data_IF_947021994709
#
_entry.id   IF_947021994709
#
_cell.length_a   1.000
_cell.length_b   1.000
_cell.length_c   1.000
_cell.angle_alpha   90.00
_cell.angle_beta   90.00
_cell.angle_gamma   90.00
#
_symmetry.space_group_name_H-M   'P 1'
#
loop_
_entity.id
_entity.type
_entity.pdbx_description
1 polymer ?
#
# COMPACT_ATOMS: atom_id res chain seq x y z
N UNK A 1 -3.34 34.62 -17.87
CA UNK A 1 -2.31 35.03 -16.84
C UNK A 1 -2.34 33.76 -16.33
N UNK A 2 -1.11 33.10 -16.16
CA UNK A 2 -0.51 32.12 -15.27
C UNK A 2 0.83 32.10 -15.25
N UNK A 3 1.36 32.96 -14.09
CA UNK A 3 2.73 32.54 -13.66
C UNK A 3 2.72 33.12 -11.80
N UNK A 4 1.23 32.80 -11.66
CA UNK A 4 1.36 33.16 -9.82
C UNK A 4 1.71 31.61 -9.10
N UNK A 5 1.47 30.64 -9.84
CA UNK A 5 0.60 29.30 -8.87
C UNK A 5 2.38 28.61 -9.04
N UNK A 6 3.58 28.72 -9.79
CA UNK A 6 4.64 27.86 -9.76
C UNK A 6 5.53 28.48 -8.44
N UNK A 7 5.61 29.59 -8.41
CA UNK A 7 6.68 30.38 -7.57
C UNK A 7 6.17 30.16 -5.88
N UNK A 8 4.76 29.44 -5.40
CA UNK A 8 4.28 29.35 -4.56
C UNK A 8 4.69 27.99 -3.90
N UNK A 9 4.94 26.90 -4.79
CA UNK A 9 5.46 25.90 -4.18
C UNK A 9 6.86 25.39 -4.21
N UNK A 10 7.73 26.90 -4.80
CA UNK A 10 8.88 26.20 -4.50
C UNK A 10 9.52 27.10 -3.28
N UNK A 11 8.36 28.07 -2.55
CA UNK A 11 8.92 28.47 -1.04
C UNK A 11 8.67 27.02 0.33
N UNK A 12 7.67 26.25 -0.20
CA UNK A 12 7.23 25.62 1.14
C UNK A 12 8.35 24.18 1.02
N UNK A 13 8.91 23.79 -0.17
CA UNK A 13 9.97 22.78 -0.27
C UNK A 13 11.01 22.85 0.73
N UNK A 14 11.89 24.41 1.02
CA UNK A 14 12.84 24.40 1.60
C UNK A 14 12.87 24.45 3.09
N UNK A 15 11.85 24.26 3.65
CA UNK A 15 12.03 24.31 4.96
C UNK A 15 11.67 23.11 5.85
N UNK A 16 11.87 21.93 5.08
CA UNK A 16 11.59 20.52 5.66
C UNK A 16 13.27 19.73 5.49
N UNK A 17 13.86 20.19 4.98
CA UNK A 17 15.36 19.91 4.95
C UNK A 17 16.30 19.94 6.21
N UNK A 18 16.35 19.71 7.14
CA UNK A 18 16.92 20.27 8.32
C UNK A 18 16.43 19.87 9.63
N UNK A 19 16.98 18.73 10.19
CA UNK A 19 17.12 18.02 11.44
C UNK A 19 17.54 16.55 11.80
N UNK A 20 18.77 16.28 11.40
CA UNK A 20 19.27 15.34 12.01
C UNK A 20 20.89 14.97 12.61
N UNK A 21 21.28 15.58 13.15
CA UNK A 21 22.46 15.54 14.39
C UNK A 21 22.69 15.99 15.59
N UNK A 22 22.80 15.36 16.40
CA UNK A 22 23.46 15.65 17.95
C UNK A 22 24.38 14.31 18.50
N UNK A 23 25.74 14.71 19.55
CA UNK A 23 25.81 16.06 20.16
C UNK A 23 27.21 15.84 19.76
N UNK A 24 27.63 17.11 20.30
CA UNK A 24 28.69 17.43 21.48
C UNK A 24 29.06 18.84 21.35
N UNK A 25 29.50 19.08 22.93
CA UNK A 25 29.96 20.27 23.88
C UNK A 25 31.13 21.17 23.41
N UNK A 26 30.98 22.42 23.52
CA UNK A 26 32.16 23.55 24.09
C UNK A 26 32.47 24.79 23.18
N UNK A 27 31.64 25.85 23.61
CA UNK A 27 33.17 26.78 24.28
C UNK A 27 33.01 28.16 22.97
N UNK A 28 32.54 29.03 23.38
CA UNK A 28 33.08 30.60 23.03
C UNK A 28 33.86 30.94 21.83
N UNK A 29 33.34 31.92 21.55
CA UNK A 29 33.56 33.50 21.36
C UNK A 29 32.77 33.99 20.11
N UNK A 30 32.20 35.17 20.61
CA UNK A 30 31.57 36.26 19.97
C UNK A 30 32.91 37.47 19.64
N UNK A 31 32.58 38.38 18.83
CA UNK A 31 32.54 39.31 18.37
C UNK A 31 31.84 40.26 17.35
N UNK A 32 30.83 41.06 18.02
CA UNK A 32 30.50 42.11 16.85
C UNK A 32 31.13 43.03 16.59
N UNK A 33 31.26 43.53 15.95
CA UNK A 33 31.44 44.87 14.84
C UNK A 33 30.39 44.69 13.55
N UNK A 34 29.26 45.87 13.60
CA UNK A 34 29.40 47.25 13.38
C UNK A 34 29.52 47.25 11.52
N UNK A 35 29.17 48.24 10.94
CA UNK A 35 28.29 48.99 10.69
C UNK A 35 27.66 49.42 9.19
N UNK A 36 26.91 49.42 8.49
CA UNK A 36 26.51 50.87 7.97
C UNK A 36 26.43 50.99 6.36
N UNK A 37 25.33 51.29 5.62
CA UNK A 37 25.73 52.16 4.66
C UNK A 37 25.89 51.69 3.28
N UNK A 38 25.33 51.18 1.85
CA UNK A 38 24.26 52.46 1.15
C UNK A 38 25.08 52.35 -0.22
N UNK A 39 23.94 52.24 -1.10
CA UNK A 39 23.96 52.94 -2.40
C UNK A 39 25.20 53.14 -3.65
N UNK A 40 24.27 51.94 -4.53
CA UNK A 40 24.42 51.94 -6.43
C UNK A 40 25.02 52.46 -6.96
N UNK A 41 25.18 52.29 -8.41
CA UNK A 41 26.39 52.44 -9.42
C UNK A 41 26.38 53.62 -10.58
N UNK A 42 26.49 53.23 -11.57
CA UNK A 42 27.98 52.57 -12.29
C UNK A 42 28.68 52.91 -12.99
N UNK A 43 29.62 52.89 -14.37
CA UNK A 43 30.05 53.00 -15.36
C UNK A 43 30.64 51.63 -15.68
N UNK A 44 30.27 51.47 -17.63
CA UNK A 44 31.09 51.47 -18.09
C UNK A 44 33.02 51.69 -18.58
N UNK A 45 33.53 51.23 -19.71
CA UNK A 45 33.88 51.29 -20.74
C UNK A 45 35.05 50.31 -21.31
N UNK A 46 35.28 49.93 -22.38
CA UNK A 46 36.19 49.48 -23.20
C UNK A 46 37.62 49.90 -23.25
N UNK A 47 38.34 48.23 -23.25
CA UNK A 47 39.35 48.23 -24.71
C UNK A 47 40.06 46.99 -24.67
N UNK A 48 39.73 46.64 -26.26
CA UNK A 48 40.88 46.15 -26.97
C UNK A 48 41.73 44.26 -26.25
N UNK A 49 41.48 43.84 -27.57
CA UNK A 49 42.39 42.19 -28.36
C UNK A 49 43.59 42.68 -28.79
N UNK A 50 44.30 41.47 -28.36
CA UNK A 50 44.35 40.55 -29.63
C UNK A 50 44.69 39.13 -29.39
N UNK A 51 44.32 38.39 -30.29
CA UNK A 51 44.46 37.06 -30.39
C UNK A 51 45.77 36.35 -30.10
N UNK A 52 45.84 35.47 -29.40
CA UNK A 52 46.88 33.63 -29.49
C UNK A 52 45.57 32.27 -29.64
N UNK A 53 45.76 31.91 -30.55
CA UNK A 53 45.09 30.38 -30.20
C UNK A 53 45.45 29.44 -29.48
N UNK A 54 44.84 28.80 -29.04
CA UNK A 54 44.99 27.98 -28.75
C UNK A 54 43.91 26.85 -28.62
N UNK A 55 43.40 25.61 -28.97
CA UNK A 55 42.47 24.99 -29.30
C UNK A 55 42.48 24.07 -27.96
N UNK A 56 40.70 23.92 -27.44
CA UNK A 56 39.77 22.91 -27.10
C UNK A 56 40.13 22.41 -25.44
N UNK A 57 38.78 22.83 -24.55
CA UNK A 57 38.21 22.05 -23.91
C UNK A 57 37.09 22.46 -23.03
N UNK A 58 35.95 22.46 -24.33
CA UNK A 58 34.71 22.59 -23.52
C UNK A 58 34.24 21.81 -22.58
N UNK A 59 34.31 21.88 -21.21
CA UNK A 59 33.56 20.71 -20.35
C UNK A 59 32.45 21.20 -20.43
N UNK A 60 31.83 20.30 -21.57
CA UNK A 60 29.78 20.20 -21.13
C UNK A 60 29.86 19.69 -19.52
N UNK A 61 28.90 20.44 -18.98
CA UNK A 61 28.83 19.84 -17.66
C UNK A 61 27.31 18.75 -17.85
N UNK A 62 28.33 17.67 -17.99
CA UNK A 62 27.28 16.49 -18.32
C UNK A 62 26.26 16.89 -17.04
N UNK A 63 25.19 16.95 -16.91
CA UNK A 63 24.31 16.34 -16.13
C UNK A 63 23.90 15.28 -15.90
N UNK A 64 24.79 14.56 -14.59
CA UNK A 64 24.55 13.28 -14.17
C UNK A 64 23.48 12.69 -14.28
N UNK A 65 22.71 11.55 -14.46
CA UNK A 65 21.66 11.40 -14.50
C UNK A 65 21.40 10.77 -12.75
N UNK A 66 20.35 11.92 -12.31
CA UNK A 66 19.52 11.56 -11.19
C UNK A 66 19.78 9.99 -10.84
N UNK A 67 20.64 9.70 -9.84
CA UNK A 67 20.38 7.78 -8.95
C UNK A 67 19.27 7.58 -9.27
N UNK A 68 18.61 6.42 -9.83
CA UNK A 68 17.27 5.61 -10.22
C UNK A 68 16.28 5.45 -8.70
N UNK A 69 15.54 6.57 -8.74
CA UNK A 69 15.04 6.39 -7.40
C UNK A 69 14.43 4.84 -6.73
N UNK A 70 14.56 4.70 -5.75
CA UNK A 70 14.74 3.55 -4.87
C UNK A 70 13.19 3.53 -4.60
N UNK A 71 12.51 2.80 -5.52
CA UNK A 71 11.09 2.15 -5.67
C UNK A 71 10.30 3.20 -4.67
N UNK A 72 9.60 4.17 -6.18
CA UNK A 72 8.46 5.50 -5.56
C UNK A 72 7.53 4.60 -4.71
N UNK A 73 6.97 5.01 -3.07
CA UNK A 73 5.67 4.60 -2.62
C UNK A 73 4.84 5.21 -3.40
N UNK A 74 4.33 4.09 -3.87
CA UNK A 74 3.04 4.95 -4.65
C UNK A 74 1.38 5.10 -3.56
N UNK A 75 1.56 6.44 -3.35
CA UNK A 75 1.01 7.35 -2.49
C UNK A 75 -0.44 7.10 -2.76
N UNK A 76 -0.99 7.12 -3.17
CA UNK A 76 -2.94 6.80 -3.47
C UNK A 76 -3.49 5.37 -2.89
N UNK A 77 -2.14 4.45 -3.25
CA UNK A 77 -2.96 3.32 -2.14
C UNK A 77 -2.97 3.28 -0.94
N UNK A 78 -2.13 4.25 -0.58
CA UNK A 78 -2.03 4.38 1.21
C UNK A 78 -3.56 5.24 1.35
N UNK A 79 -3.98 6.10 0.42
CA UNK A 79 -4.70 6.58 0.57
C UNK A 79 -5.88 6.53 0.85
N UNK A 80 -6.44 5.00 -0.05
CA UNK A 80 -7.51 4.25 -0.54
C UNK A 80 -7.63 2.92 0.65
N UNK A 81 -6.45 2.59 1.05
CA UNK A 81 -6.26 2.16 2.42
C UNK A 81 -6.83 2.92 3.70
N UNK A 82 -6.55 4.23 3.64
CA UNK A 82 -7.18 4.82 4.46
C UNK A 82 -8.64 5.24 4.75
N UNK A 83 -8.82 5.20 3.40
CA UNK A 83 -10.30 5.64 3.80
C UNK A 83 -11.36 4.17 3.54
N UNK A 84 -10.53 3.01 3.15
CA UNK A 84 -11.42 1.79 3.63
C UNK A 84 -11.70 1.21 4.83
N UNK A 85 -10.65 1.76 5.85
CA UNK A 85 -9.89 2.01 7.34
C UNK A 85 -11.72 2.80 8.01
N UNK A 86 -11.69 3.57 7.99
CA UNK A 86 -12.90 4.78 7.73
C UNK A 86 -13.97 4.59 7.37
N UNK A 87 -14.25 3.97 6.30
CA UNK A 87 -15.46 3.25 5.94
C UNK A 87 -16.08 2.27 6.68
N UNK A 88 -14.88 1.33 7.48
CA UNK A 88 -15.44 -0.20 8.30
C UNK A 88 -15.34 0.75 9.53
N UNK A 89 -15.22 2.16 10.23
CA UNK A 89 -15.43 2.70 11.33
C UNK A 89 -17.00 3.18 11.18
N UNK A 90 -17.18 4.00 10.15
CA UNK A 90 -18.40 4.72 10.05
C UNK A 90 -19.54 3.65 9.59
N UNK A 91 -19.38 2.21 9.36
CA UNK A 91 -20.10 1.29 9.45
C UNK A 91 -20.48 0.92 11.24
N UNK A 92 -19.28 0.96 11.88
CA UNK A 92 -19.77 -0.02 13.11
C UNK A 92 -19.90 1.06 14.04
N UNK A 93 -20.48 2.34 13.67
CA UNK A 93 -20.56 3.31 14.62
C UNK A 93 -22.34 3.42 14.09
N UNK A 94 -22.52 2.98 13.08
CA UNK A 94 -24.23 2.50 13.00
C UNK A 94 -24.08 4.30 11.62
N UNK A 95 -23.12 4.89 11.73
CA UNK A 95 -23.20 6.00 10.55
C UNK A 95 -24.12 5.47 9.51
N UNK A 96 -24.97 6.82 9.01
CA UNK A 96 -25.77 6.48 7.77
C UNK A 96 -26.66 5.50 7.16
N UNK A 97 -26.34 4.11 7.97
CA UNK A 97 -27.56 2.91 7.93
C UNK A 97 -26.96 2.01 6.31
N UNK A 98 -25.75 2.31 6.00
CA UNK A 98 -25.41 1.96 4.61
C UNK A 98 -24.13 0.49 4.99
N UNK A 99 -24.48 -0.49 4.10
CA UNK A 99 -23.41 -1.20 4.40
C UNK A 99 -22.38 -1.23 3.95
N UNK A 100 -21.29 0.11 4.28
CA UNK A 100 -20.12 0.10 3.38
C UNK A 100 -19.58 -0.73 4.31
N UNK A 101 -19.49 -1.37 5.06
CA UNK A 101 -18.31 -2.42 5.93
C UNK A 101 -17.91 -3.36 5.07
N UNK A 102 -18.43 -4.09 4.74
CA UNK A 102 -17.72 -5.83 3.56
C UNK A 102 -17.20 -4.79 2.47
N UNK A 103 -17.64 -3.84 1.88
CA UNK A 103 -17.16 -3.06 0.59
C UNK A 103 -15.77 -2.86 0.87
N UNK A 104 -15.41 -2.00 1.99
CA UNK A 104 -14.58 -1.66 2.87
C UNK A 104 -13.06 -2.75 3.28
N UNK A 105 -13.94 -3.87 3.77
CA UNK A 105 -13.22 -4.79 3.80
C UNK A 105 -12.40 -5.26 2.72
N UNK A 106 -13.26 -5.66 1.59
CA UNK A 106 -12.93 -6.31 0.20
C UNK A 106 -12.28 -5.35 -0.86
N UNK A 107 -12.00 -3.51 -0.23
CA UNK A 107 -10.87 -2.87 -0.60
C UNK A 107 -9.60 -3.44 0.01
N UNK A 108 -9.56 -3.91 1.33
CA UNK A 108 -8.21 -3.98 1.63
C UNK A 108 -7.63 -5.22 1.61
N UNK A 109 -8.82 -6.56 0.92
CA UNK A 109 -8.32 -7.56 0.51
C UNK A 109 -8.07 -7.55 -1.21
N UNK A 110 -8.08 -6.79 -2.03
CA UNK A 110 -7.99 -6.54 -3.08
C UNK A 110 -6.29 -5.47 -3.24
N UNK A 111 -6.16 -4.43 -2.02
CA UNK A 111 -5.09 -3.87 -1.95
C UNK A 111 -4.16 -4.66 -1.65
N UNK A 112 -4.04 -5.81 -0.58
CA UNK A 112 -3.11 -6.77 -0.13
C UNK A 112 -2.79 -7.67 -1.08
N UNK A 113 -3.88 -8.39 -1.67
CA UNK A 113 -3.38 -9.10 -3.04
C UNK A 113 -2.81 -8.28 -3.93
N UNK A 114 -3.02 -6.92 -4.53
CA UNK A 114 -2.32 -6.44 -5.39
C UNK A 114 -0.73 -6.21 -4.90
N UNK A 115 -0.80 -5.88 -4.07
CA UNK A 115 0.67 -5.37 -3.41
C UNK A 115 1.50 -6.29 -3.57
N UNK A 116 0.72 -7.12 -2.82
CA UNK A 116 1.80 -8.64 -2.32
C UNK A 116 2.37 -9.70 -3.91
N UNK A 117 1.36 -9.84 -4.89
CA UNK A 117 1.60 -10.07 -5.53
C UNK A 117 2.36 -9.14 -6.94
N UNK A 118 2.21 -8.01 -6.96
CA UNK A 118 3.41 -6.92 -7.41
C UNK A 118 4.95 -7.39 -6.93
N UNK A 119 4.49 -7.36 -5.78
CA UNK A 119 5.92 -7.41 -5.25
C UNK A 119 6.58 -8.58 -5.39
N UNK A 120 5.73 -10.08 -5.48
CA UNK A 120 6.68 -11.55 -5.22
C UNK A 120 6.86 -11.40 -6.75
N UNK A 121 5.99 -10.51 -7.43
CA UNK A 121 6.27 -11.16 -9.09
C UNK A 121 7.71 -10.53 -9.58
N UNK A 122 7.82 -9.28 -9.29
CA UNK A 122 9.02 -8.81 -9.39
C UNK A 122 9.93 -9.48 -8.83
N UNK A 123 9.82 -9.82 -7.73
CA UNK A 123 11.17 -11.16 -7.02
C UNK A 123 10.95 -12.12 -7.62
N UNK A 124 10.05 -13.01 -7.82
CA UNK A 124 10.50 -14.10 -8.43
C UNK A 124 10.76 -14.43 -9.81
N UNK A 125 10.65 -13.33 -10.51
CA UNK A 125 10.53 -13.09 -12.14
C UNK A 125 12.24 -12.93 -11.98
N UNK A 126 13.17 -11.82 -10.63
CA UNK A 126 14.90 -11.62 -11.10
C UNK A 126 14.94 -13.30 -10.51
N UNK A 127 14.53 -13.80 -9.28
CA UNK A 127 15.25 -15.04 -9.09
C UNK A 127 14.94 -16.39 -9.79
N UNK A 128 14.09 -16.22 -11.14
CA UNK A 128 14.09 -17.14 -12.25
C UNK A 128 15.17 -16.69 -13.78
N UNK A 129 15.36 -15.30 -13.28
CA UNK A 129 16.55 -15.21 -14.64
C UNK A 129 17.61 -15.39 -13.79
N UNK A 130 18.05 -15.41 -12.63
CA UNK A 130 19.61 -15.15 -11.94
C UNK A 130 19.84 -17.03 -11.92
N UNK A 131 18.25 -18.08 -12.33
CA UNK A 131 18.62 -19.80 -12.27
C UNK A 131 18.94 -20.53 -10.53
N UNK A 132 18.42 -19.16 -9.68
CA UNK A 132 19.43 -19.16 -8.47
C UNK A 132 18.93 -21.16 -7.67
N UNK A 133 19.62 -21.23 -7.05
CA UNK A 133 19.48 -22.27 -6.08
C UNK A 133 17.93 -22.57 -5.38
N UNK A 134 17.42 -23.47 -4.53
CA UNK A 134 16.19 -23.67 -4.53
C UNK A 134 16.19 -23.12 -2.69
N UNK A 135 17.91 -23.24 -1.98
CA UNK A 135 17.76 -22.48 -0.95
C UNK A 135 17.56 -21.20 -1.19
N UNK A 136 18.04 -20.30 -1.64
CA UNK A 136 17.94 -19.29 -2.36
C UNK A 136 16.27 -18.79 -2.36
N UNK A 137 15.25 -19.56 -3.13
CA UNK A 137 13.70 -19.75 -3.43
C UNK A 137 13.28 -19.39 -1.70
N UNK A 138 13.93 -20.37 -0.73
CA UNK A 138 13.69 -20.39 0.73
C UNK A 138 13.71 -19.50 1.55
N UNK A 139 15.16 -18.62 0.78
CA UNK A 139 15.21 -17.19 1.68
C UNK A 139 14.42 -15.87 1.22
N UNK A 140 13.73 -15.98 0.08
CA UNK A 140 12.91 -15.02 -0.40
C UNK A 140 11.40 -15.13 0.06
N UNK A 141 10.78 -16.71 -0.25
CA UNK A 141 9.82 -16.86 0.84
C UNK A 141 9.95 -16.45 2.40
N UNK A 142 10.87 -16.89 2.98
CA UNK A 142 10.98 -16.72 4.34
C UNK A 142 10.86 -14.91 4.51
N UNK A 143 11.53 -14.21 3.81
CA UNK A 143 12.00 -12.54 4.16
C UNK A 143 9.84 -11.73 3.55
N UNK A 144 9.91 -13.31 2.87
CA UNK A 144 7.96 -12.69 2.11
C UNK A 144 7.20 -12.90 3.51
N UNK A 145 7.36 -14.07 4.02
CA UNK A 145 6.05 -14.02 5.05
C UNK A 145 6.71 -13.73 6.38
N UNK A 146 8.20 -13.59 6.60
CA UNK A 146 8.21 -12.82 8.24
C UNK A 146 7.74 -11.62 8.14
N UNK A 147 7.97 -10.62 6.92
CA UNK A 147 7.73 -9.50 6.74
C UNK A 147 6.21 -9.27 6.96
N UNK A 148 5.36 -10.16 6.25
CA UNK A 148 3.57 -10.48 6.09
C UNK A 148 3.08 -10.47 8.11
N UNK A 149 4.14 -11.51 8.55
CA UNK A 149 3.38 -12.00 10.01
C UNK A 149 3.57 -10.88 11.08
N UNK A 150 5.07 -9.80 10.87
CA UNK A 150 5.45 -9.27 11.79
C UNK A 150 4.56 -8.15 11.36
N UNK A 151 3.97 -7.91 10.26
CA UNK A 151 3.26 -6.42 10.07
C UNK A 151 1.85 -6.73 10.66
N UNK A 152 1.35 -7.87 10.73
CA UNK A 152 -0.12 -7.93 11.02
C UNK A 152 -0.27 -8.49 12.42
N UNK A 153 0.53 -9.57 12.77
CA UNK A 153 0.45 -10.35 14.21
C UNK A 153 0.81 -10.02 15.34
N UNK A 154 1.42 -9.60 15.26
CA UNK A 154 1.90 -8.84 16.57
C UNK A 154 1.25 -8.06 17.29
N UNK A 155 0.27 -7.16 16.87
CA UNK A 155 -0.81 -6.32 17.18
C UNK A 155 -1.91 -6.98 17.37
N UNK A 156 -2.14 -7.65 16.21
CA UNK A 156 -3.49 -9.28 16.25
C UNK A 156 -3.17 -9.62 18.32
N UNK A 157 -1.92 -10.27 18.40
CA UNK A 157 -2.05 -11.42 19.59
C UNK A 157 -1.99 -10.62 20.47
N UNK A 158 -1.42 -9.22 20.90
CA UNK A 158 -1.47 -8.35 22.24
C UNK A 158 -3.03 -8.19 21.88
N UNK A 159 -3.68 -7.64 21.46
CA UNK A 159 -5.30 -7.23 21.49
C UNK A 159 -6.02 -8.49 21.48
N UNK A 160 -5.72 -9.81 20.96
CA UNK A 160 -6.20 -11.13 21.83
C UNK A 160 -6.29 -11.44 23.30
N UNK A 161 -4.74 -11.16 23.75
CA UNK A 161 -4.19 -11.37 24.60
C UNK A 161 -4.78 -10.27 25.65
N UNK A 162 -4.97 -8.90 25.55
CA UNK A 162 -5.66 -7.86 26.68
C UNK A 162 -7.03 -8.18 26.72
N UNK A 163 -8.11 -9.04 25.65
CA UNK A 163 -9.20 -9.44 25.93
C UNK A 163 -9.12 -10.06 27.00
N UNK A 164 -8.07 -11.03 27.96
CA UNK A 164 -8.27 -11.72 29.02
C UNK A 164 -8.47 -10.72 30.21
N UNK A 165 -8.38 -9.51 29.99
CA UNK A 165 -8.73 -8.76 31.44
C UNK A 165 -9.69 -8.19 31.72
N UNK A 166 -11.08 -8.06 30.38
CA UNK A 166 -12.15 -7.93 30.68
C UNK A 166 -13.32 -8.99 30.92
N UNK A 167 -13.79 -8.70 31.82
CA UNK A 167 -14.81 -9.35 31.81
C UNK A 167 -15.84 -9.91 30.99
N UNK A 168 -16.38 -11.11 30.95
CA UNK A 168 -17.18 -11.53 29.83
C UNK A 168 -18.26 -10.97 29.12
N UNK A 169 -19.42 -10.02 29.56
CA UNK A 169 -20.01 -8.93 29.38
C UNK A 169 -19.41 -7.91 28.40
N UNK A 170 -17.99 -7.59 28.72
CA UNK A 170 -17.55 -6.14 28.03
C UNK A 170 -16.65 -6.81 26.92
N UNK A 171 -15.83 -8.58 27.22
CA UNK A 171 -15.57 -9.36 25.85
C UNK A 171 -17.24 -9.08 24.69
N UNK A 172 -17.85 -9.77 25.23
CA UNK A 172 -19.36 -9.78 24.23
C UNK A 172 -19.48 -8.37 23.54
N UNK A 173 -19.97 -7.55 24.03
CA UNK A 173 -20.05 -5.82 23.98
C UNK A 173 -18.87 -5.27 23.23
N UNK A 174 -17.42 -5.56 23.30
CA UNK A 174 -16.56 -5.05 22.43
C UNK A 174 -16.07 -5.72 21.17
N UNK A 175 -15.91 -7.30 21.30
CA UNK A 175 -16.08 -7.70 20.18
C UNK A 175 -16.40 -8.81 19.73
N UNK A 176 -18.30 -8.70 20.25
CA UNK A 176 -18.97 -9.39 20.22
C UNK A 176 -18.97 -11.63 20.43
N UNK A 177 -18.00 -11.33 20.84
CA UNK A 177 -17.71 -13.24 21.80
C UNK A 177 -19.12 -13.39 22.23
N UNK A 178 -19.66 -14.36 21.15
CA UNK A 178 -20.51 -15.09 21.50
C UNK A 178 -20.77 -15.90 23.00
N UNK A 179 -19.69 -16.57 23.09
CA UNK A 179 -19.25 -17.76 24.64
C UNK A 179 -18.25 -17.12 25.18
N UNK A 180 -18.53 -15.62 26.21
CA UNK A 180 -17.42 -14.94 26.59
C UNK A 180 -16.85 -15.97 27.59
N UNK A 181 -17.54 -16.76 28.16
CA UNK A 181 -17.28 -17.59 29.18
C UNK A 181 -16.28 -18.91 28.73
N UNK A 182 -16.12 -18.88 27.69
CA UNK A 182 -15.51 -20.24 27.29
C UNK A 182 -14.27 -19.52 26.00
N UNK A 183 -13.91 -18.02 26.36
CA UNK A 183 -12.52 -17.56 26.06
C UNK A 183 -11.63 -18.76 25.82
N UNK A 184 -10.83 -18.78 24.84
CA UNK A 184 -9.61 -19.95 24.88
C UNK A 184 -8.56 -19.12 24.21
N UNK A 185 -7.48 -18.31 24.74
CA UNK A 185 -6.79 -17.59 23.75
C UNK A 185 -5.76 -18.34 22.52
N UNK A 186 -5.60 -19.51 23.28
CA UNK A 186 -4.93 -20.48 22.39
C UNK A 186 -5.81 -20.47 20.78
N UNK A 187 -6.99 -20.94 20.99
CA UNK A 187 -8.00 -21.21 20.03
C UNK A 187 -8.13 -19.94 19.09
N UNK A 188 -8.09 -18.55 19.51
CA UNK A 188 -7.76 -17.31 19.21
C UNK A 188 -6.56 -16.63 18.26
N UNK A 189 -5.70 -17.34 18.96
CA UNK A 189 -4.01 -17.14 18.33
C UNK A 189 -3.99 -17.87 17.20
N UNK A 190 -4.55 -19.18 17.42
CA UNK A 190 -4.53 -20.42 16.21
C UNK A 190 -5.61 -19.92 14.81
N UNK A 191 -6.18 -18.39 15.07
CA UNK A 191 -7.57 -19.03 13.89
C UNK A 191 -8.55 -19.81 13.92
N UNK A 192 -8.81 -20.50 14.95
CA UNK A 192 -10.23 -21.63 15.27
C UNK A 192 -11.11 -21.01 14.36
N UNK A 193 -12.15 -21.44 13.35
CA UNK A 193 -13.50 -21.05 12.62
C UNK A 193 -14.23 -20.09 13.69
N UNK A 194 -14.83 -20.76 14.71
CA UNK A 194 -15.82 -20.15 15.87
C UNK A 194 -15.00 -18.85 16.79
N UNK A 195 -13.79 -18.95 16.78
CA UNK A 195 -12.94 -18.40 17.63
C UNK A 195 -12.90 -16.72 16.80
N UNK A 196 -13.04 -16.66 15.55
CA UNK A 196 -12.53 -15.39 14.82
C UNK A 196 -13.77 -14.30 14.88
N UNK A 197 -13.48 -13.92 16.28
CA UNK A 197 -14.69 -12.76 17.09
C UNK A 197 -14.18 -11.32 16.17
N UNK A 198 -15.40 -11.14 16.08
CA UNK A 198 -15.66 -9.09 14.92
C UNK A 198 -14.57 -9.41 14.16
N UNK A 199 -13.71 -8.01 14.29
CA UNK A 199 -12.98 -8.21 13.03
C UNK A 199 -11.51 -9.10 12.63
N UNK A 200 -11.69 -10.16 13.74
CA UNK A 200 -10.31 -10.64 13.59
C UNK A 200 -10.58 -12.14 12.52
N UNK A 201 -11.97 -12.12 11.57
CA UNK A 201 -12.31 -13.32 10.80
C UNK A 201 -11.38 -12.23 9.49
N UNK A 202 -11.40 -11.77 9.60
CA UNK A 202 -10.37 -10.87 7.89
C UNK A 202 -8.81 -11.44 8.10
N UNK A 203 -8.22 -11.76 9.43
CA UNK A 203 -6.89 -11.95 9.26
C UNK A 203 -6.33 -13.26 8.56
N UNK A 204 -7.29 -14.38 9.03
CA UNK A 204 -6.78 -16.21 8.76
C UNK A 204 -7.01 -15.87 6.94
N UNK A 205 -8.07 -15.14 6.50
CA UNK A 205 -8.10 -15.42 4.55
C UNK A 205 -6.99 -14.66 4.24
N UNK A 206 -6.47 -13.45 4.91
CA UNK A 206 -5.68 -12.57 4.63
C UNK A 206 -4.16 -13.74 4.22
N UNK A 207 -3.82 -14.31 5.43
CA UNK A 207 -2.87 -15.13 5.91
C UNK A 207 -3.07 -16.28 5.42
N UNK A 208 -3.99 -16.61 4.54
CA UNK A 208 -4.21 -18.01 3.96
C UNK A 208 -4.10 -17.76 2.46
N UNK A 209 -4.21 -16.63 1.57
CA UNK A 209 -4.08 -16.25 0.30
C UNK A 209 -2.71 -15.37 0.25
N UNK A 210 -1.99 -15.41 1.49
CA UNK A 210 -0.35 -15.09 1.33
C UNK A 210 0.11 -16.17 0.67
N UNK A 211 -0.16 -17.77 0.80
CA UNK A 211 0.38 -18.69 0.54
C UNK A 211 -0.08 -19.35 -0.82
N UNK A 212 -1.20 -18.63 -1.72
CA UNK A 212 -1.87 -18.95 -2.54
C UNK A 212 -0.91 -18.26 -3.51
N UNK A 213 -0.20 -16.83 -3.02
CA UNK A 213 0.29 -15.59 -4.41
C UNK A 213 1.42 -16.04 -4.79
N UNK A 214 3.04 -17.34 -3.97
CA UNK A 214 3.56 -17.73 -4.77
C UNK A 214 3.06 -18.38 -5.66
N UNK A 215 2.10 -19.68 -5.63
CA UNK A 215 1.95 -20.45 -6.70
C UNK A 215 1.43 -19.64 -7.57
N UNK A 216 0.60 -18.68 -7.52
CA UNK A 216 -0.18 -17.91 -8.32
C UNK A 216 0.50 -17.08 -9.17
N UNK A 217 1.95 -16.75 -8.85
CA UNK A 217 3.09 -15.68 -9.81
C UNK A 217 3.23 -16.58 -10.73
N UNK A 218 3.88 -18.01 -9.86
CA UNK A 218 4.83 -18.81 -10.68
C UNK A 218 4.05 -19.42 -11.82
N UNK A 219 2.71 -19.35 -11.51
CA UNK A 219 1.89 -20.42 -12.83
C UNK A 219 1.73 -19.12 -13.97
N UNK A 220 1.52 -17.86 -13.53
CA UNK A 220 1.82 -17.00 -14.27
C UNK A 220 3.19 -16.87 -15.14
N UNK A 221 4.01 -16.67 -14.02
CA UNK A 221 5.57 -16.37 -15.09
C UNK A 221 5.85 -17.72 -15.90
N UNK A 222 5.64 -19.22 -15.56
CA UNK A 222 5.09 -20.41 -16.47
C UNK A 222 4.54 -20.23 -17.75
N UNK A 223 3.36 -19.06 -18.05
CA UNK A 223 2.83 -19.01 -19.15
C UNK A 223 3.35 -18.40 -19.87
N UNK A 224 4.36 -17.57 -19.87
CA UNK A 224 5.40 -16.61 -20.47
C UNK A 224 4.56 -15.59 -20.91
N UNK A 225 4.35 -15.70 -22.60
CA UNK A 225 3.52 -14.86 -23.50
C UNK A 225 1.91 -15.46 -22.97
N UNK A 226 1.54 -16.69 -22.98
CA UNK A 226 0.39 -16.80 -22.89
C UNK A 226 -0.59 -17.12 -21.91
N UNK A 227 0.16 -15.93 -20.82
CA UNK A 227 -0.87 -15.73 -19.77
C UNK A 227 -1.83 -15.15 -19.72
N UNK A 228 -2.43 -14.50 -20.72
CA UNK A 228 -3.95 -14.09 -21.43
C UNK A 228 -4.52 -14.94 -21.55
N UNK A 229 -4.36 -16.09 -21.76
CA UNK A 229 -5.37 -17.25 -22.52
C UNK A 229 -6.16 -18.02 -20.83
N UNK A 230 -5.09 -18.20 -19.77
CA UNK A 230 -6.21 -18.63 -18.33
C UNK A 230 -6.57 -17.20 -18.03
N UNK A 231 -6.19 -15.80 -18.12
CA UNK A 231 -6.63 -14.52 -17.09
C UNK A 231 -8.14 -14.35 -17.74
N UNK A 232 -8.21 -14.75 -18.82
CA UNK A 232 -9.78 -14.13 -19.69
C UNK A 232 -10.52 -15.23 -18.60
N UNK A 233 -10.57 -16.42 -18.91
CA UNK A 233 -11.77 -17.24 -18.20
C UNK A 233 -11.57 -17.03 -16.65
N UNK A 234 -10.43 -16.95 -16.44
CA UNK A 234 -10.33 -16.71 -14.83
C UNK A 234 -10.80 -14.96 -14.50
N UNK A 235 -10.92 -14.47 -14.86
CA UNK A 235 -11.69 -13.31 -14.87
C UNK A 235 -12.88 -13.10 -14.80
N UNK A 236 -13.80 -13.76 -15.88
CA UNK A 236 -14.79 -14.40 -16.36
C UNK A 236 -15.46 -14.91 -15.19
N UNK A 237 -14.72 -15.78 -14.46
CA UNK A 237 -15.49 -16.58 -13.63
C UNK A 237 -15.38 -16.33 -12.29
N UNK A 238 -14.15 -14.96 -11.91
CA UNK A 238 -14.04 -13.81 -10.40
C UNK A 238 -15.47 -13.31 -10.72
N UNK A 239 -15.45 -12.66 -11.87
CA UNK A 239 -16.39 -11.73 -11.82
C UNK A 239 -17.70 -12.69 -11.44
N UNK A 240 -18.11 -13.21 -12.32
CA UNK A 240 -19.40 -14.72 -12.23
C UNK A 240 -19.50 -14.90 -10.77
N UNK A 241 -18.55 -15.11 -9.93
CA UNK A 241 -18.49 -15.43 -8.68
C UNK A 241 -19.32 -14.99 -7.84
N UNK A 242 -18.24 -13.44 -8.25
CA UNK A 242 -18.52 -12.37 -7.63
C UNK A 242 -20.23 -11.54 -7.36
N UNK A 243 -20.63 -11.92 -8.34
CA UNK A 243 -21.81 -11.03 -8.85
C UNK A 243 -23.34 -12.68 -8.13
N UNK A 244 -22.85 -13.60 -8.31
CA UNK A 244 -24.13 -14.44 -8.19
C UNK A 244 -23.84 -15.36 -7.39
N UNK A 245 -22.46 -15.73 -6.29
CA UNK A 245 -22.41 -16.51 -4.80
C UNK A 245 -22.21 -14.99 -3.92
N UNK A 246 -23.17 -15.58 -3.25
CA UNK A 246 -23.16 -14.47 -1.65
C UNK A 246 -22.00 -14.89 -0.75
N UNK A 247 -21.64 -13.84 0.01
CA UNK A 247 -20.79 -13.68 0.53
C UNK A 247 -20.71 -12.86 1.64
N UNK A 248 -20.84 -13.77 3.10
CA UNK A 248 -21.59 -12.74 4.26
C UNK A 248 -19.89 -13.13 5.33
N UNK A 249 -19.47 -12.18 5.93
CA UNK A 249 -18.54 -11.92 7.21
C UNK A 249 -18.83 -13.49 8.08
N UNK A 250 -17.44 -13.87 8.23
CA UNK A 250 -16.95 -14.84 9.32
C UNK A 250 -17.54 -15.78 8.14
N UNK A 251 -17.40 -16.08 6.92
CA UNK A 251 -17.36 -17.40 6.06
C UNK A 251 -15.99 -17.58 5.83
N UNK A 252 -15.91 -18.77 5.36
CA UNK A 252 -14.23 -19.60 4.85
C UNK A 252 -13.72 -18.48 3.64
N UNK A 253 -12.25 -19.05 3.60
CA UNK A 253 -11.67 -18.28 2.21
C UNK A 253 -12.54 -18.36 1.10
N UNK A 254 -13.15 -19.69 0.46
CA UNK A 254 -13.40 -20.48 -0.38
C UNK A 254 -14.79 -19.05 -1.59
N UNK A 255 -15.62 -18.25 -0.37
CA UNK A 255 -16.49 -17.47 -0.68
C UNK A 255 -15.57 -15.91 -1.43
N UNK A 256 -14.53 -16.02 -0.46
CA UNK A 256 -13.85 -14.76 -0.31
C UNK A 256 -12.80 -14.64 -1.59
N UNK A 257 -12.55 -16.09 -1.97
CA UNK A 257 -11.42 -16.25 -3.45
C UNK A 257 -11.14 -15.23 -4.58
N UNK A 258 -12.55 -15.20 -5.11
CA UNK A 258 -12.74 -13.91 -6.06
C UNK A 258 -12.47 -12.53 -6.10
N UNK A 259 -12.05 -11.66 -5.02
CA UNK A 259 -11.95 -10.71 -3.68
C UNK A 259 -10.48 -10.96 -4.25
N UNK A 260 -10.14 -11.90 -3.92
CA UNK A 260 -8.24 -11.98 -3.58
C UNK A 260 -8.02 -11.77 -4.89
N UNK A 261 -8.04 -12.88 -5.88
CA UNK A 261 -7.74 -13.05 -6.96
C UNK A 261 -8.23 -11.71 -8.18
N UNK A 262 -9.03 -10.90 -8.11
CA UNK A 262 -9.25 -9.42 -8.13
C UNK A 262 -7.74 -8.61 -8.36
N UNK A 263 -7.27 -8.73 -6.93
CA UNK A 263 -6.40 -8.01 -6.85
C UNK A 263 -5.36 -8.75 -7.40
N UNK A 264 -4.92 -9.95 -7.65
CA UNK A 264 -3.59 -10.55 -7.83
C UNK A 264 -3.77 -10.53 -9.71
N UNK A 265 -4.72 -10.59 -10.10
CA UNK A 265 -5.07 -10.33 -11.74
C UNK A 265 -4.82 -9.01 -11.67
N UNK A 266 -5.29 -7.58 -10.80
CA UNK A 266 -5.09 -6.39 -11.53
C UNK A 266 -3.46 -6.42 -11.67
N UNK A 267 -2.75 -6.56 -10.29
CA UNK A 267 -1.30 -6.80 -10.31
C UNK A 267 -0.64 -7.13 -11.91
N UNK A 268 -1.37 -8.29 -11.93
CA UNK A 268 -0.31 -9.06 -13.28
C UNK A 268 -0.41 -8.13 -14.35
N UNK A 269 -1.65 -7.70 -14.49
CA UNK A 269 -2.30 -6.57 -15.96
C UNK A 269 -1.62 -5.37 -15.67
N UNK A 270 -1.36 -4.97 -14.81
CA UNK A 270 -0.20 -3.34 -14.65
C UNK A 270 0.87 -4.13 -14.92
N UNK A 271 1.39 -5.11 -13.97
CA UNK A 271 2.93 -5.34 -14.47
C UNK A 271 3.16 -6.03 -16.07
N UNK A 272 2.29 -6.57 -16.39
CA UNK A 272 2.11 -6.82 -17.98
C UNK A 272 2.07 -5.25 -18.85
N UNK A 273 1.12 -4.40 -18.93
CA UNK A 273 1.34 -2.93 -19.43
C UNK A 273 2.38 -2.30 -18.85
N UNK A 274 2.99 -2.31 -17.91
CA UNK A 274 3.71 -1.25 -17.88
C UNK A 274 5.59 -1.72 -18.79
N UNK A 275 5.64 -3.04 -18.76
CA UNK A 275 6.51 -3.67 -19.21
C UNK A 275 6.28 -3.66 -20.87
N UNK A 276 5.12 -3.52 -20.81
CA UNK A 276 4.81 -3.45 -22.59
C UNK A 276 5.13 -2.25 -23.19
N UNK A 277 4.92 -1.04 -22.43
CA UNK A 277 4.59 0.20 -22.54
C UNK A 277 6.30 0.79 -22.58
N UNK A 278 6.93 -0.01 -21.21
CA UNK A 278 8.69 0.55 -21.10
C UNK A 278 8.94 -0.09 -22.26
N UNK A 279 8.58 -1.37 -22.64
CA UNK A 279 9.55 -2.39 -23.84
C UNK A 279 9.31 -1.80 -25.57
N UNK A 280 8.67 -0.94 -25.70
CA UNK A 280 7.80 -0.67 -27.16
C UNK A 280 8.25 1.04 -27.08
N UNK A 281 8.46 1.98 -25.77
CA UNK A 281 8.54 2.94 -25.59
C UNK A 281 7.25 4.16 -26.09
N UNK A 282 5.85 3.38 -25.25
CA UNK A 282 4.45 3.58 -26.11
C UNK A 282 4.45 4.79 -25.48
N UNK A 283 4.14 6.19 -26.02
CA UNK A 283 3.78 7.50 -25.40
C UNK A 283 2.03 7.56 -25.66
N UNK A 284 1.64 7.86 -24.44
CA UNK A 284 0.21 7.96 -24.11
C UNK A 284 -0.70 9.14 -25.48
N UNK A 285 -1.55 9.54 -25.99
CA UNK A 285 -1.80 9.94 -26.58
C UNK A 285 -3.84 10.06 -25.94
N UNK A 286 -3.82 12.00 -26.31
CA UNK A 286 -5.26 11.83 -26.00
C UNK A 286 -6.24 11.30 -25.65
N UNK A 287 -6.67 10.33 -26.58
CA UNK A 287 -7.68 9.84 -26.77
C UNK A 287 -7.40 8.18 -25.94
N UNK A 288 -6.26 8.01 -25.82
CA UNK A 288 -5.60 6.74 -24.97
C UNK A 288 -6.32 7.51 -23.44
N UNK A 289 -5.28 8.49 -22.83
CA UNK A 289 -6.57 9.22 -21.74
C UNK A 289 -8.02 9.09 -21.58
N UNK A 290 -8.34 9.81 -22.74
CA UNK A 290 -10.17 9.75 -22.39
C UNK A 290 -10.42 8.40 -22.37
N UNK A 291 -10.00 7.05 -23.09
CA UNK A 291 -10.99 6.26 -22.76
C UNK A 291 -10.19 5.42 -21.42
N UNK A 292 -9.46 5.44 -21.10
CA UNK A 292 -9.21 5.02 -19.48
C UNK A 292 -9.63 5.99 -18.76
N UNK A 293 -10.01 7.33 -18.89
CA UNK A 293 -10.98 7.83 -17.31
C UNK A 293 -12.43 7.47 -18.09
N UNK A 294 -12.74 7.04 -19.35
CA UNK A 294 -14.51 6.82 -19.69
C UNK A 294 -14.50 5.95 -18.93
N UNK A 295 -13.53 4.68 -19.00
CA UNK A 295 -13.61 3.38 -18.11
C UNK A 295 -13.61 3.45 -16.61
N UNK A 296 -12.55 4.16 -15.89
CA UNK A 296 -12.37 4.60 -14.84
C UNK A 296 -13.69 5.34 -14.16
N UNK A 297 -14.56 5.87 -14.71
CA UNK A 297 -15.28 7.06 -14.21
C UNK A 297 -16.65 6.07 -14.05
N UNK A 298 -16.89 5.38 -14.96
CA UNK A 298 -17.59 4.36 -15.62
C UNK A 298 -17.73 3.55 -14.10
N UNK A 299 -16.16 2.73 -14.18
CA UNK A 299 -16.08 1.64 -13.10
C UNK A 299 -16.60 2.36 -11.99
N UNK A 300 -16.28 3.96 -11.09
CA UNK A 300 -16.41 4.58 -10.31
C UNK A 300 -18.10 5.11 -9.75
N UNK A 301 -18.72 4.85 -10.96
CA UNK A 301 -20.27 5.48 -11.10
C UNK A 301 -20.62 4.09 -10.63
N UNK A 302 -20.62 2.67 -11.15
CA UNK A 302 -20.67 1.11 -10.62
C UNK A 302 -20.54 1.11 -9.04
N UNK A 303 -19.82 1.27 -9.04
CA UNK A 303 -19.14 1.41 -7.30
C UNK A 303 -19.90 2.13 -6.34
N UNK A 304 -19.95 3.27 -6.77
CA UNK A 304 -20.63 4.10 -5.91
C UNK A 304 -22.54 3.51 -6.07
N UNK A 305 -23.01 3.39 -7.24
CA UNK A 305 -24.37 2.50 -7.32
C UNK A 305 -24.33 1.82 -6.91
N UNK A 306 -23.18 0.46 -6.46
CA UNK A 306 -23.35 -0.38 -5.46
C UNK A 306 -23.27 -0.16 -4.28
N UNK A 307 -22.26 0.73 -3.83
CA UNK A 307 -22.36 1.47 -2.47
C UNK A 307 -23.30 2.16 -1.67
N UNK A 308 -24.08 2.95 -2.49
CA UNK A 308 -25.27 3.28 -2.04
C UNK A 308 -26.87 3.06 -2.17
N UNK A 309 -27.09 1.62 -2.69
CA UNK A 309 -28.14 0.92 -2.97
C UNK A 309 -28.95 1.29 -4.04
N UNK A 310 -27.71 1.88 -5.14
CA UNK A 310 -28.54 1.82 -6.39
C UNK A 310 -28.72 3.09 -6.87
N UNK A 311 -27.87 3.96 -6.89
CA UNK A 311 -27.87 5.66 -6.89
C UNK A 311 -27.78 5.38 -8.93
N UNK A 312 -27.09 5.02 -9.03
CA UNK A 312 -27.37 4.77 -10.76
C UNK A 312 -28.10 3.92 -11.29
N UNK A 313 -28.44 2.81 -10.72
CA UNK A 313 -29.28 2.11 -11.24
C UNK A 313 -30.54 2.08 -10.85
N UNK A 314 -30.83 3.07 -9.88
CA UNK A 314 -32.66 3.05 -9.51
C UNK A 314 -33.16 4.25 -10.54
N UNK A 315 -32.06 5.42 -10.97
CA UNK A 315 -32.43 6.62 -12.25
C UNK A 315 -32.68 6.45 -13.60
N UNK A 316 -31.46 5.21 -13.88
CA UNK A 316 -31.15 5.17 -15.04
C UNK A 316 -31.37 3.95 -15.60
N UNK A 317 -31.16 2.69 -15.24
CA UNK A 317 -31.53 1.48 -15.60
C UNK A 317 -32.06 0.61 -14.64
N UNK A 318 -32.94 -0.71 -14.75
CA UNK A 318 -32.79 -1.35 -13.67
C UNK A 318 -31.00 -2.19 -13.78
N UNK A 319 -31.20 -2.45 -12.16
CA UNK A 319 -29.78 -3.29 -11.90
C UNK A 319 -30.04 -4.83 -12.85
N UNK A 320 -28.73 -4.94 -13.01
CA UNK A 320 -28.76 -5.88 -13.48
C UNK A 320 -28.28 -7.10 -13.07
N UNK A 321 -27.49 -7.11 -11.60
CA UNK A 321 -27.20 -8.06 -11.32
C UNK A 321 -27.79 -8.54 -10.00
N UNK A 322 -27.80 -9.90 -9.25
CA UNK A 322 -29.08 -10.54 -8.63
C UNK A 322 -28.85 -9.11 -7.47
N UNK A 323 -29.96 -9.49 -6.47
CA UNK A 323 -29.70 -8.90 -5.10
C UNK A 323 -29.51 -10.29 -4.50
N UNK A 324 -28.27 -10.75 -3.99
CA UNK A 324 -27.88 -11.66 -3.21
C UNK A 324 -27.79 -11.07 -1.98
N UNK A 325 -28.34 -12.08 -1.02
CA UNK A 325 -28.29 -12.65 0.88
C UNK A 325 -27.26 -11.66 0.95
N UNK A 326 -26.01 -11.18 0.79
CA UNK A 326 -24.38 -11.36 0.83
C UNK A 326 -24.12 -9.78 0.84
N UNK A 327 -22.67 -9.56 0.87
CA UNK A 327 -22.33 -7.88 0.65
C UNK A 327 -21.87 -7.96 -0.70
N UNK A 328 -22.24 -7.29 -1.41
CA UNK A 328 -21.60 -6.66 -2.52
C UNK A 328 -20.37 -7.16 -2.94
N UNK A 329 -20.56 -7.05 -4.43
CA UNK A 329 -18.88 -7.53 -4.64
C UNK A 329 -18.21 -6.34 -5.39
N UNK A 330 -17.46 -5.73 -4.59
CA UNK A 330 -17.21 -4.25 -5.54
C UNK A 330 -15.51 -4.26 -6.03
N UNK A 331 -15.17 -5.62 -5.54
CA UNK A 331 -13.42 -6.04 -6.05
C UNK A 331 -13.17 -5.78 -7.60
N UNK A 332 -13.88 -5.99 -8.54
CA UNK A 332 -13.60 -5.93 -9.64
C UNK A 332 -13.79 -4.14 -10.03
N UNK A 333 -14.25 -3.42 -9.62
CA UNK A 333 -14.35 -2.35 -9.88
C UNK A 333 -13.57 -1.53 -8.96
N UNK A 334 -12.91 -2.00 -7.81
CA UNK A 334 -11.62 -1.40 -7.00
C UNK A 334 -10.57 -1.69 -7.80
N UNK A 335 -10.30 -3.10 -8.29
CA UNK A 335 -9.20 -3.58 -9.01
C UNK A 335 -8.59 -2.88 -10.36
N UNK A 336 -9.69 -2.32 -11.24
CA UNK A 336 -9.69 -1.77 -12.45
C UNK A 336 -9.53 -0.15 -11.92
N UNK A 337 -10.09 0.33 -10.92
CA UNK A 337 -9.34 1.78 -10.45
C UNK A 337 -8.45 1.81 -10.18
N UNK A 338 -7.90 0.71 -9.35
CA UNK A 338 -6.43 0.45 -9.39
C UNK A 338 -5.38 1.04 -10.35
N UNK A 339 -5.86 -0.19 -11.12
CA UNK A 339 -5.08 -0.23 -12.80
C UNK A 339 -5.18 0.90 -13.63
N UNK A 340 -5.84 1.59 -13.63
CA UNK A 340 -6.23 3.18 -14.49
C UNK A 340 -5.75 4.02 -13.63
N UNK A 341 -5.50 4.17 -12.55
CA UNK A 341 -5.05 5.28 -11.91
C UNK A 341 -3.54 4.88 -11.53
N UNK A 342 -2.95 3.09 -11.69
CA UNK A 342 -1.33 2.79 -11.76
C UNK A 342 -1.20 3.53 -12.95
N UNK A 343 -1.61 2.94 -14.02
CA UNK A 343 -1.04 3.48 -15.50
C UNK A 343 -1.00 4.57 -16.17
N UNK A 344 -2.08 5.85 -15.82
CA UNK A 344 -2.06 6.98 -15.94
C UNK A 344 -2.34 8.09 -14.63
N UNK A 345 -1.79 8.52 -13.54
CA UNK A 345 -2.99 8.90 -12.30
C UNK A 345 -3.19 10.20 -13.18
N UNK A 346 -4.56 10.50 -12.28
CA UNK A 346 -5.31 10.88 -12.26
C UNK A 346 -6.06 12.05 -10.87
N UNK A 347 -7.51 12.49 -11.41
CA UNK A 347 -7.92 13.04 -10.32
C UNK A 347 -8.54 12.21 -8.84
N UNK A 348 -8.64 10.91 -8.94
CA UNK A 348 -8.88 9.83 -8.10
C UNK A 348 -7.52 9.78 -7.32
N UNK A 349 -6.73 9.77 -7.60
CA UNK A 349 -5.46 9.20 -7.20
C UNK A 349 -4.83 10.71 -6.43
N UNK A 350 -5.06 11.36 -6.52
CA UNK A 350 -4.39 13.27 -6.43
C UNK A 350 -5.74 13.51 -5.60
N UNK A 351 -7.13 13.08 -5.37
CA UNK A 351 -7.84 13.23 -4.11
C UNK A 351 -7.29 12.29 -2.97
N UNK A 352 -7.08 10.94 -3.17
CA UNK A 352 -6.65 9.68 -2.25
C UNK A 352 -5.35 10.00 -1.48
N UNK A 353 -4.50 10.78 -2.18
CA UNK A 353 -3.31 11.29 -1.70
C UNK A 353 -3.07 12.79 -1.04
N UNK A 354 -4.10 12.94 -0.31
CA UNK A 354 -4.71 13.93 0.58
C UNK A 354 -3.90 12.89 1.84
N UNK A 355 -3.60 14.10 2.66
CA UNK A 355 -2.35 13.92 3.96
C UNK A 355 -3.43 12.89 5.04
N UNK A 356 -4.29 13.49 5.10
CA UNK A 356 -5.39 12.99 6.07
C UNK A 356 -5.47 11.42 5.86
N UNK A 357 -6.09 11.12 4.17
CA UNK A 357 -6.46 10.32 3.83
C UNK A 357 -5.21 8.79 3.94
N UNK A 358 -4.08 9.47 3.39
CA UNK A 358 -2.58 8.91 3.63
C UNK A 358 -2.16 8.34 5.28
N UNK A 359 -2.77 9.17 5.94
CA UNK A 359 -2.00 9.23 6.97
C UNK A 359 -2.93 7.89 7.69
N UNK A 360 -4.36 8.16 7.52
CA UNK A 360 -5.17 7.06 8.18
C UNK A 360 -4.80 5.49 7.37
N UNK A 361 -4.00 6.00 6.08
CA UNK A 361 -3.65 4.72 5.56
C UNK A 361 -2.66 4.18 6.67
N UNK A 362 -1.53 4.91 6.62
CA UNK A 362 -0.60 4.17 7.40
C UNK A 362 -0.88 3.59 8.77
N UNK A 363 -1.81 4.36 9.57
CA UNK A 363 -2.13 3.41 10.90
C UNK A 363 -3.67 2.54 10.64
N UNK A 364 -3.96 2.41 9.62
CA UNK A 364 -5.38 2.05 9.00
C UNK A 364 -5.53 0.36 9.98
N UNK A 365 -4.38 -0.35 9.94
CA UNK A 365 -4.20 -1.62 10.72
C UNK A 365 -4.49 -1.84 12.04
N UNK A 366 -3.74 -0.81 12.72
CA UNK A 366 -4.57 -0.43 14.54
C UNK A 366 -5.82 0.21 14.46
N UNK A 367 -6.28 0.91 13.44
CA UNK A 367 -7.42 1.69 13.20
C UNK A 367 -8.53 0.40 12.88
N UNK A 368 -8.62 -0.88 11.85
CA UNK A 368 -9.65 -1.52 11.61
C UNK A 368 -9.06 -2.31 12.79
N UNK A 369 -8.19 -2.60 13.93
CA UNK A 369 -8.12 -3.96 14.83
C UNK A 369 -8.66 -2.96 16.10
N UNK A 370 -8.78 -1.57 16.52
CA UNK A 370 -8.65 -1.09 17.72
C UNK A 370 -10.03 -0.27 18.07
N UNK A 371 -10.67 0.35 16.78
CA UNK A 371 -11.72 1.05 16.93
C UNK A 371 -13.44 0.33 17.49
N UNK A 372 -12.77 -0.77 17.90
CA UNK A 372 -14.05 -1.41 18.80
C UNK A 372 -14.02 -0.89 20.35
N UNK A 373 -12.89 -0.71 20.80
CA UNK A 373 -12.31 -0.09 21.77
C UNK A 373 -13.33 1.20 22.09
N UNK A 374 -13.02 1.93 21.01
CA UNK A 374 -13.90 3.36 21.23
C UNK A 374 -15.27 2.99 20.74
N UNK A 375 -15.28 2.54 19.52
CA UNK A 375 -17.17 3.10 19.17
C UNK A 375 -18.10 1.75 20.75
N UNK A 376 -17.69 1.36 20.89
CA UNK A 376 -18.06 0.48 21.77
C UNK A 376 -18.34 0.58 23.55
N UNK A 377 -17.36 1.59 23.88
CA UNK A 377 -16.95 2.16 25.03
C UNK A 377 -18.54 2.79 25.81
N UNK A 378 -18.99 2.34 26.78
CA UNK A 378 -20.06 3.42 27.30
C UNK A 378 -20.15 4.81 27.21
N UNK A 379 -18.94 5.46 27.52
CA UNK A 379 -18.49 6.86 27.63
C UNK A 379 -18.85 7.30 25.92
N UNK A 380 -18.17 6.90 24.73
CA UNK A 380 -18.48 7.45 23.79
C UNK A 380 -20.25 6.82 23.21
N UNK A 381 -21.15 5.82 23.49
CA UNK A 381 -22.15 5.48 23.48
C UNK A 381 -23.15 6.30 23.88
N UNK A 382 -23.20 6.61 25.10
CA UNK A 382 -23.83 7.84 25.32
C UNK A 382 -23.84 9.39 25.16
N UNK A 383 -22.78 9.94 24.29
CA UNK A 383 -22.84 10.81 23.43
C UNK A 383 -23.77 11.28 22.97
N UNK A 384 -24.01 12.60 22.93
CA UNK A 384 -25.24 12.84 21.74
C UNK A 384 -24.07 13.04 20.87
N UNK A 385 -25.24 13.49 19.49
CA UNK A 385 -24.53 12.95 18.14
C UNK A 385 -22.83 13.77 17.61
N UNK A 386 -23.12 14.86 17.43
CA UNK A 386 -21.70 15.80 17.29
C UNK A 386 -20.57 15.11 18.42
N UNK A 387 -20.86 15.11 19.42
CA UNK A 387 -19.81 14.74 20.42
C UNK A 387 -19.61 13.57 20.39
N UNK A 388 -19.99 12.34 19.71
CA UNK A 388 -20.02 10.87 19.93
C UNK A 388 -19.21 10.97 18.51
N UNK A 389 -19.59 11.85 17.16
CA UNK A 389 -18.42 11.87 15.86
C UNK A 389 -17.32 12.31 15.88
N UNK A 390 -16.84 13.53 16.71
CA UNK A 390 -15.56 13.97 17.38
C UNK A 390 -14.89 12.99 18.25
N UNK A 391 -15.65 12.82 18.83
CA UNK A 391 -15.08 11.35 19.53
C UNK A 391 -14.48 9.67 19.38
N UNK A 392 -15.27 9.60 18.48
CA UNK A 392 -15.07 8.23 17.68
C UNK A 392 -13.73 8.46 17.04
N UNK A 393 -13.62 9.85 16.31
CA UNK A 393 -12.36 10.19 15.25
C UNK A 393 -11.13 10.29 16.01
N UNK A 394 -11.34 11.29 16.97
CA UNK A 394 -10.39 11.52 17.67
C UNK A 394 -9.93 10.55 18.83
N UNK A 395 -10.56 9.72 19.32
CA UNK A 395 -9.75 8.60 19.89
C UNK A 395 -9.65 7.61 19.33
N UNK A 396 -10.06 7.11 18.01
CA UNK A 396 -9.61 6.16 17.08
C UNK A 396 -8.60 6.20 16.45
N UNK A 397 -8.17 7.83 16.25
CA UNK A 397 -7.09 7.99 15.86
C UNK A 397 -5.72 7.87 16.70
N UNK A 398 -6.24 8.58 17.86
CA UNK A 398 -5.46 8.66 18.56
C UNK A 398 -4.36 7.52 19.25
N UNK A 399 -5.94 6.53 19.59
CA UNK A 399 -5.49 4.71 19.58
C UNK A 399 -4.59 4.03 18.92
N UNK A 400 -5.25 4.62 17.46
CA UNK A 400 -4.68 3.88 16.32
C UNK A 400 -3.12 4.39 16.08
N UNK A 401 -2.73 5.42 16.48
CA UNK A 401 -1.58 6.41 16.08
C UNK A 401 -0.25 5.58 17.15
N UNK A 402 -0.83 6.04 18.67
CA UNK A 402 -0.15 5.29 19.52
C UNK A 402 0.11 3.69 19.76
N UNK A 403 -0.60 3.51 19.30
CA UNK A 403 -0.49 1.72 18.47
C UNK A 403 0.46 1.54 17.50
N UNK A 404 0.13 2.45 16.81
CA UNK A 404 0.85 2.03 15.19
C UNK A 404 2.40 2.80 15.55
N UNK A 405 3.05 3.37 16.37
CA UNK A 405 4.45 4.01 16.90
C UNK A 405 5.14 2.68 17.80
N UNK A 406 3.67 2.34 18.86
CA UNK A 406 4.43 1.22 19.95
C UNK A 406 4.98 -0.42 19.40
N UNK A 407 3.88 -0.54 18.63
CA UNK A 407 4.08 -2.04 17.96
C UNK A 407 4.19 -2.24 16.77
N UNK A 408 3.15 -1.19 15.77
CA UNK A 408 3.42 -1.71 14.31
C UNK A 408 4.59 -1.61 13.09
N UNK A 409 5.16 -0.20 14.10
CA UNK A 409 6.23 0.16 13.37
C UNK A 409 7.14 -0.36 13.95
N UNK A 410 7.68 -1.01 15.38
CA UNK A 410 8.71 -1.48 15.53
C UNK A 410 8.57 -2.80 15.17
N UNK A 411 7.67 -3.64 14.59
CA UNK A 411 7.39 -5.09 14.30
C UNK A 411 7.97 -4.92 13.19
N UNK A 412 7.71 -3.97 12.44
CA UNK A 412 8.01 -3.62 11.02
C UNK A 412 9.20 -3.29 10.72
N UNK A 413 10.03 -3.00 11.80
CA UNK A 413 11.54 -2.65 12.07
C UNK A 413 11.96 -3.91 12.11
N UNK A 414 11.80 -4.77 12.94
CA UNK A 414 12.57 -5.85 12.88
C UNK A 414 12.42 -6.75 11.59
N UNK A 415 11.33 -6.44 11.44
CA UNK A 415 11.19 -7.20 9.70
C UNK A 415 12.19 -6.74 8.40
N UNK A 416 11.84 -5.81 8.50
CA UNK A 416 13.43 -5.17 7.61
C UNK A 416 14.66 -5.73 7.97
N UNK A 417 14.83 -5.27 9.42
CA UNK A 417 16.73 -5.83 9.79
C UNK A 417 16.58 -7.31 9.12
N UNK A 418 15.78 -8.51 9.51
CA UNK A 418 15.69 -9.64 9.20
C UNK A 418 16.09 -9.84 7.59
N UNK A 419 15.58 -9.33 7.24
CA UNK A 419 15.61 -8.77 5.55
C UNK A 419 16.64 -8.62 5.45
N UNK A 420 17.28 -7.69 5.84
CA UNK A 420 18.68 -7.27 5.46
C UNK A 420 19.54 -8.43 5.98
N UNK A 421 19.06 -8.90 7.00
CA UNK A 421 20.51 -10.03 7.36
C UNK A 421 20.16 -11.31 6.40
N UNK A 422 18.99 -11.72 5.79
CA UNK A 422 18.89 -12.95 4.54
C UNK A 422 19.82 -11.80 3.71
N UNK A 423 19.51 -10.92 3.17
CA UNK A 423 20.54 -10.44 1.71
C UNK A 423 22.11 -11.01 2.18
N UNK A 424 22.46 -10.18 3.11
CA UNK A 424 23.51 -10.43 3.55
C UNK A 424 24.19 -12.51 3.19
N UNK A 425 23.12 -12.60 4.06
CA UNK A 425 23.88 -14.55 3.79
C UNK A 425 23.85 -14.73 2.31
N UNK A 426 22.98 -14.28 1.61
CA UNK A 426 22.45 -14.46 0.39
C UNK A 426 23.42 -14.01 -0.72
N UNK A 427 24.71 -12.76 -0.26
CA UNK A 427 25.43 -12.06 -1.06
C UNK A 427 26.66 -12.87 -0.77
N UNK A 428 27.03 -13.73 0.51
CA UNK A 428 27.79 -14.69 0.97
C UNK A 428 28.15 -15.71 0.29
N UNK A 429 26.56 -16.02 0.25
CA UNK A 429 26.75 -17.52 -0.80
C UNK A 429 26.96 -17.13 -2.34
N UNK A 430 26.28 -16.08 -2.38
CA UNK A 430 26.34 -15.98 -3.88
C UNK A 430 28.20 -15.53 -3.97
N UNK A 431 29.22 -15.10 -3.48
CA UNK A 431 30.68 -14.93 -3.50
C UNK A 431 31.46 -16.47 -3.23
N UNK A 432 30.59 -17.19 -2.62
CA UNK A 432 31.39 -18.75 -2.37
C UNK A 432 30.94 -19.37 -3.45
N UNK A 433 30.18 -19.35 -4.09
CA UNK A 433 29.52 -20.28 -5.57
C UNK A 433 30.29 -19.97 -6.85
N UNK A 434 30.43 -18.47 -6.69
CA UNK A 434 30.93 -17.43 -7.92
C UNK A 434 32.35 -18.70 -8.33
N UNK A 435 32.63 -19.27 -9.37
CA UNK A 435 33.86 -19.86 -9.97
C UNK A 435 34.91 -18.68 -9.73
N UNK A 436 36.17 -19.11 -8.89
CA UNK A 436 37.14 -18.85 -9.04
C UNK A 436 37.52 -18.35 -10.73
N UNK A 437 37.48 -17.66 -11.19
CA UNK A 437 37.92 -17.25 -12.35
C UNK A 437 39.27 -17.45 -12.62
N UNK A 438 40.55 -18.18 -12.92
CA UNK A 438 42.08 -18.29 -12.77
C UNK A 438 42.05 -16.78 -13.10
N UNK A 439 43.02 -16.10 -12.57
CA UNK A 439 43.81 -15.04 -13.02
C UNK A 439 44.48 -15.51 -13.86
N UNK A 440 44.51 -15.67 -15.21
CA UNK A 440 45.47 -16.47 -16.02
C UNK A 440 46.37 -15.30 -16.33
N UNK A 441 47.55 -15.36 -15.29
CA UNK A 441 48.99 -14.38 -15.71
C UNK A 441 49.08 -14.42 -17.16
N UNK A 442 49.06 -13.11 -17.84
CA UNK A 442 49.97 -12.59 -18.85
C UNK A 442 51.20 -13.02 -18.26
N UNK A 443 51.86 -14.16 -18.52
CA UNK A 443 53.21 -14.55 -18.46
C UNK A 443 53.39 -14.30 -20.18
N UNK A 444 53.68 -12.56 -20.09
CA UNK A 444 54.44 -12.20 -21.26
C UNK A 444 55.39 -13.00 -22.14
N UNK A 445 55.42 -13.83 -22.74
CA UNK A 445 56.45 -14.83 -23.91
C UNK A 445 57.21 -13.62 -24.46
N UNK A 446 58.63 -13.30 -24.42
CA UNK A 446 59.45 -13.17 -25.28
C UNK A 446 59.57 -11.56 -26.22
#
# INVERSE_FOLDING_TARGET
MPTSLAHALTVAYAEYAGDDASPKDDALLIPRRASDSEIEPPTEDSSDSPRTSSSINKKSDVQKPAPPNAGSKILFLDGLRGLAAMMVVVQHVGYMGIPIGQPAVDTFFVLSAFLLTMIFEKKARTLLNEKVSYKRWGWALLDYFARRFLRVYPLFAIVATYLLVYSPPQKEKLFFVHHPENYNLWKVLTFKFEYRYHVFWTLPLEIAYYFLIPVFVMMVLLLKKFWIVPMLPLGYLVAYSGFYWSRGDHMPLKPHLPTFICGSMAAIVYVKADQWITKRQFVFRWYHWLVLRVVEMSSLAILFSVLFGGLVFSWVFENPIPQTSGGHFVSANVSLIIVCEMLLPGVVSSLLEWCLLRYAGKISFSMYLLHSFVIYSDWVRRQGYYNKFFAVWGLTFLLSTVSYHLVEYPSQWVAGRLGQWIKKKDAIERERVAPALPVMSRRSRL
#
